data_IF_445282133241
#
_entry.id   IF_445282133241
#
_cell.length_a   1.000
_cell.length_b   1.000
_cell.length_c   1.000
_cell.angle_alpha   90.00
_cell.angle_beta   90.00
_cell.angle_gamma   90.00
#
_symmetry.space_group_name_H-M   'P 1'
#
loop_
_entity.id
_entity.type
_entity.pdbx_description
1 polymer ?
#
# COMPACT_ATOMS: atom_id res chain seq x y z
N UNK A 1 -1.42 22.43 18.67
CA UNK A 1 -0.73 21.81 17.54
C UNK A 1 0.52 21.83 17.15
N UNK A 2 1.13 22.93 17.70
CA UNK A 2 2.77 22.99 17.79
C UNK A 2 3.73 22.35 18.05
N UNK A 3 3.03 21.32 18.89
CA UNK A 3 4.08 20.51 19.45
C UNK A 3 3.89 19.02 18.21
N UNK A 4 2.54 18.96 17.68
CA UNK A 4 2.24 17.67 17.32
C UNK A 4 3.12 17.43 15.46
N UNK A 5 3.39 18.49 15.04
CA UNK A 5 3.96 18.82 14.08
C UNK A 5 5.42 18.92 14.06
N UNK A 6 6.09 19.58 15.41
CA UNK A 6 7.57 19.40 15.90
C UNK A 6 7.73 17.79 16.45
N UNK A 7 6.97 16.99 16.67
CA UNK A 7 7.44 15.84 16.97
C UNK A 7 7.21 14.87 15.17
N UNK A 8 6.21 15.30 14.27
CA UNK A 8 6.87 14.97 13.21
C UNK A 8 7.92 15.14 12.17
N UNK A 9 8.33 16.39 12.06
CA UNK A 9 9.26 16.95 11.61
C UNK A 9 10.49 15.96 12.24
N UNK A 10 10.53 16.47 13.71
CA UNK A 10 11.77 15.60 14.32
C UNK A 10 11.75 13.98 13.87
N UNK A 11 10.61 13.38 13.47
CA UNK A 11 10.51 12.06 13.35
C UNK A 11 11.00 11.80 11.66
N UNK A 12 10.74 12.73 10.95
CA UNK A 12 11.28 12.67 9.62
C UNK A 12 12.47 13.21 9.25
N UNK A 13 13.06 14.47 10.54
CA UNK A 13 14.22 14.32 10.55
C UNK A 13 15.65 13.35 10.60
N UNK A 14 15.05 12.52 11.95
CA UNK A 14 15.39 11.29 12.24
C UNK A 14 15.61 10.49 11.42
N UNK A 15 14.42 9.50 10.03
CA UNK A 15 14.29 9.08 9.03
C UNK A 15 15.50 9.44 8.00
N UNK A 16 15.33 10.66 7.84
CA UNK A 16 16.48 11.14 6.61
C UNK A 16 17.83 11.34 6.84
N UNK A 17 18.27 11.64 8.15
CA UNK A 17 19.21 10.58 8.68
C UNK A 17 19.74 9.74 8.98
N UNK A 18 18.66 8.68 9.56
CA UNK A 18 18.89 7.26 9.22
C UNK A 18 19.28 6.71 8.00
N UNK A 19 18.63 7.04 6.86
CA UNK A 19 18.46 6.97 5.61
C UNK A 19 20.07 7.43 4.97
N UNK A 20 20.32 8.76 5.35
CA UNK A 20 21.75 9.29 4.59
C UNK A 20 22.56 8.23 5.28
N UNK A 21 22.82 8.02 6.55
CA UNK A 21 23.74 7.23 7.21
C UNK A 21 24.05 5.87 6.28
N UNK A 22 22.86 5.22 6.02
CA UNK A 22 22.68 4.08 5.18
C UNK A 22 23.27 4.38 4.37
N UNK A 23 22.97 5.11 3.33
CA UNK A 23 23.36 5.60 1.90
C UNK A 23 24.81 6.03 2.21
N UNK A 24 25.13 6.91 3.28
CA UNK A 24 26.46 7.09 3.14
C UNK A 24 27.45 5.91 3.28
N UNK A 25 27.03 4.56 4.63
CA UNK A 25 27.69 3.59 4.64
C UNK A 25 27.64 2.57 3.46
N UNK A 26 27.08 2.69 2.74
CA UNK A 26 26.45 1.81 1.36
C UNK A 26 27.54 2.22 0.68
N UNK A 27 27.99 3.82 0.57
CA UNK A 27 28.48 4.70 -0.45
C UNK A 27 30.07 4.31 -0.27
N UNK A 28 30.68 4.20 1.02
CA UNK A 28 31.87 3.86 1.37
C UNK A 28 32.48 2.41 1.71
N UNK A 29 31.32 1.63 1.75
CA UNK A 29 31.43 0.45 1.99
C UNK A 29 32.43 -0.18 0.86
N UNK A 30 33.26 -0.64 1.23
CA UNK A 30 34.65 -1.86 0.42
C UNK A 30 34.03 -2.74 -0.79
N UNK A 31 32.89 -2.58 -0.82
CA UNK A 31 32.14 -4.15 -1.18
C UNK A 31 30.57 -2.56 -2.38
N UNK A 32 31.17 -1.44 -2.04
CA UNK A 32 30.44 -0.78 -3.46
C UNK A 32 30.53 -0.30 -4.59
N UNK A 33 30.11 -1.38 -5.57
CA UNK A 33 31.05 -1.19 -6.86
C UNK A 33 30.98 0.30 -7.57
N UNK A 34 30.63 0.96 -7.10
CA UNK A 34 29.86 2.46 -7.69
C UNK A 34 29.14 2.55 -9.02
N UNK A 35 28.28 1.62 -8.84
CA UNK A 35 27.04 1.25 -9.72
C UNK A 35 26.99 2.89 -10.66
N UNK A 36 26.98 2.52 -11.70
CA UNK A 36 26.90 3.05 -12.77
C UNK A 36 25.65 3.22 -13.83
N UNK A 37 25.23 1.57 -13.24
CA UNK A 37 23.74 1.35 -14.27
C UNK A 37 22.76 0.53 -12.88
N UNK A 38 22.08 0.12 -13.71
CA UNK A 38 20.87 -0.82 -13.25
C UNK A 38 21.55 -2.19 -13.16
N UNK A 39 21.85 -2.79 -13.98
CA UNK A 39 22.78 -3.78 -14.03
C UNK A 39 24.03 -4.05 -13.54
N UNK A 40 24.73 -3.18 -12.98
CA UNK A 40 25.20 -3.44 -11.90
C UNK A 40 25.14 -3.42 -10.80
N UNK A 41 24.30 -2.83 -9.98
CA UNK A 41 23.06 -3.10 -8.93
C UNK A 41 22.90 -4.87 -8.51
N UNK A 42 22.26 -5.19 -9.96
CA UNK A 42 21.70 -6.26 -10.03
C UNK A 42 22.55 -7.92 -9.94
N UNK A 43 23.89 -7.35 -10.94
CA UNK A 43 25.02 -8.38 -10.87
C UNK A 43 25.47 -8.61 -9.39
N UNK A 44 25.63 -7.48 -8.36
CA UNK A 44 25.43 -7.20 -6.68
C UNK A 44 24.71 -7.83 -6.71
N UNK A 45 23.71 -7.70 -6.35
CA UNK A 45 22.57 -8.52 -5.05
C UNK A 45 23.08 -9.60 -5.90
N UNK A 46 23.01 -10.09 -7.07
CA UNK A 46 22.73 -11.65 -7.54
C UNK A 46 24.45 -12.47 -7.42
N UNK A 47 25.19 -11.79 -6.89
CA UNK A 47 26.51 -12.64 -5.96
C UNK A 47 25.80 -12.93 -4.39
N UNK A 48 24.85 -12.26 -3.64
CA UNK A 48 23.95 -12.62 -2.34
C UNK A 48 23.86 -14.30 -2.82
N UNK A 49 23.32 -14.56 -3.98
CA UNK A 49 22.50 -16.03 -4.20
C UNK A 49 20.82 -15.55 -3.67
N UNK A 50 20.90 -16.82 -2.95
CA UNK A 50 19.43 -16.95 -2.03
C UNK A 50 19.25 -16.13 -1.23
N UNK A 51 20.06 -15.65 -0.42
CA UNK A 51 20.66 -14.67 1.09
C UNK A 51 19.47 -13.13 0.29
N UNK A 52 19.72 -12.58 -1.25
CA UNK A 52 19.43 -11.21 -1.63
C UNK A 52 17.81 -11.18 -1.20
N UNK A 53 16.92 -12.43 -1.78
CA UNK A 53 15.52 -12.47 -1.73
C UNK A 53 14.84 -12.76 -0.57
N UNK A 54 15.94 -13.77 0.45
CA UNK A 54 15.61 -13.46 1.84
C UNK A 54 15.51 -12.11 2.53
N UNK A 55 16.44 -11.18 2.25
CA UNK A 55 16.86 -9.89 3.01
C UNK A 55 15.84 -9.06 2.43
N UNK A 56 15.45 -9.38 1.32
CA UNK A 56 14.74 -7.82 1.10
C UNK A 56 12.91 -8.27 1.37
N UNK A 57 12.44 -9.65 1.15
CA UNK A 57 11.38 -10.08 1.94
C UNK A 57 11.29 -9.98 3.54
N UNK A 58 12.19 -9.92 4.28
CA UNK A 58 12.62 -10.05 5.79
C UNK A 58 12.11 -7.97 5.96
N UNK A 59 13.15 -7.54 5.11
CA UNK A 59 12.74 -6.18 5.28
C UNK A 59 11.77 -5.06 4.54
N UNK A 60 11.35 -5.97 3.44
CA UNK A 60 9.74 -5.59 3.13
C UNK A 60 8.74 -5.79 4.14
N UNK A 61 8.75 -7.15 5.18
CA UNK A 61 7.95 -7.95 6.06
C UNK A 61 8.06 -6.51 7.15
N UNK A 62 9.38 -5.98 7.96
CA UNK A 62 9.67 -5.24 9.28
C UNK A 62 9.38 -3.72 8.56
N UNK A 63 9.43 -3.40 7.75
CA UNK A 63 9.14 -2.08 7.36
C UNK A 63 8.13 -1.60 8.23
N UNK A 64 7.00 -1.55 8.36
CA UNK A 64 6.01 -0.92 9.33
C UNK A 64 6.85 -0.31 10.40
N UNK A 65 7.57 -1.09 10.74
CA UNK A 65 8.09 -0.25 12.41
C UNK A 65 9.45 0.36 11.85
N UNK A 66 9.66 0.45 10.62
CA UNK A 66 10.94 1.96 10.72
C UNK A 66 10.35 2.32 9.80
N UNK A 67 9.18 2.68 8.99
CA UNK A 67 8.54 3.53 8.89
C UNK A 67 9.09 3.59 7.43
N UNK A 68 9.52 3.14 6.70
CA UNK A 68 10.02 3.09 5.37
C UNK A 68 9.23 3.30 3.84
N UNK A 69 9.61 4.24 3.29
CA UNK A 69 8.21 4.50 2.26
C UNK A 69 8.43 3.01 1.15
N UNK A 70 7.15 2.59 0.86
CA UNK A 70 7.18 1.48 0.40
C UNK A 70 7.32 1.77 -1.10
N UNK A 71 7.03 2.78 -2.24
CA UNK A 71 7.32 3.07 -3.34
C UNK A 71 9.11 2.84 -3.51
N UNK A 72 9.66 3.03 -2.77
CA UNK A 72 11.27 2.63 -2.70
C UNK A 72 11.33 1.08 -2.89
N UNK A 73 11.11 0.03 -1.74
CA UNK A 73 10.94 -1.29 -1.48
C UNK A 73 10.08 -1.77 -3.15
N UNK A 74 8.60 -1.33 -4.05
CA UNK A 74 8.06 -1.88 -4.95
C UNK A 74 9.26 -1.46 -6.36
N UNK A 75 10.03 -0.21 -6.36
CA UNK A 75 10.28 -0.14 -7.64
C UNK A 75 11.89 -0.95 -7.37
N UNK A 76 12.77 -1.34 -6.18
CA UNK A 76 13.84 -2.25 -6.13
C UNK A 76 13.48 -2.99 -6.31
N UNK A 77 12.52 -4.03 -6.14
CA UNK A 77 12.57 -5.66 -6.44
C UNK A 77 12.61 -5.11 -8.00
N UNK A 78 11.79 -4.74 -8.90
CA UNK A 78 12.31 -4.68 -10.34
C UNK A 78 13.53 -4.15 -11.21
N UNK A 79 14.34 -3.55 -10.01
CA UNK A 79 15.77 -3.24 -10.55
C UNK A 79 16.56 -4.60 -9.91
N UNK A 80 16.08 -4.83 -8.69
CA UNK A 80 17.03 -5.78 -7.92
C UNK A 80 16.64 -7.22 -8.71
N UNK A 81 15.68 -7.66 -9.06
CA UNK A 81 15.45 -9.57 -9.26
C UNK A 81 14.57 -9.09 -10.53
N UNK A 82 14.64 -8.14 -11.69
CA UNK A 82 14.12 -8.02 -12.43
C UNK A 82 12.46 -8.14 -12.36
N UNK A 83 11.62 -8.04 -13.45
CA UNK A 83 10.17 -8.10 -13.37
C UNK A 83 9.61 -9.03 -13.31
N UNK A 84 10.05 -10.42 -13.27
CA UNK A 84 9.14 -11.81 -13.02
C UNK A 84 9.25 -11.93 -11.17
N UNK A 85 10.64 -12.02 -11.29
CA UNK A 85 11.21 -12.50 -9.94
C UNK A 85 10.61 -11.15 -8.94
N UNK A 86 11.23 -9.71 -9.46
CA UNK A 86 10.88 -8.96 -8.73
C UNK A 86 9.23 -8.91 -8.33
N UNK A 87 8.06 -9.45 -8.98
CA UNK A 87 6.75 -9.63 -8.52
C UNK A 87 6.32 -10.41 -7.77
N UNK A 88 7.42 -11.67 -7.59
CA UNK A 88 7.44 -12.68 -6.78
C UNK A 88 7.67 -12.24 -5.01
N UNK A 89 8.95 -11.82 -5.18
CA UNK A 89 9.66 -11.17 -4.01
C UNK A 89 8.61 -9.94 -3.38
N UNK A 90 8.14 -9.09 -4.36
CA UNK A 90 7.21 -7.83 -3.93
C UNK A 90 5.97 -8.79 -3.35
N UNK A 91 5.52 -9.63 -3.97
CA UNK A 91 4.36 -10.08 -3.31
C UNK A 91 4.49 -10.87 -1.63
N UNK A 92 5.67 -11.83 -1.85
CA UNK A 92 5.89 -12.39 -0.77
C UNK A 92 6.26 -11.32 0.14
N UNK A 93 7.02 -10.28 0.41
CA UNK A 93 7.23 -9.08 0.99
C UNK A 93 6.47 -8.37 1.73
N UNK A 94 5.29 -7.80 0.64
CA UNK A 94 4.08 -7.01 1.06
C UNK A 94 3.00 -7.60 1.41
N UNK A 95 2.60 -9.06 1.44
CA UNK A 95 2.26 -9.98 2.11
C UNK A 95 2.78 -9.91 3.07
N UNK A 96 3.82 -10.23 3.66
CA UNK A 96 4.45 -10.50 5.09
C UNK A 96 4.19 -8.90 5.78
N UNK A 97 4.45 -8.44 5.37
CA UNK A 97 4.03 -6.39 5.99
C UNK A 97 2.61 -6.58 6.04
N UNK A 98 1.89 -6.70 5.18
CA UNK A 98 0.58 -6.76 5.02
C UNK A 98 -0.21 -7.31 6.16
N UNK A 99 0.46 -9.11 6.47
CA UNK A 99 0.09 -10.11 7.59
C UNK A 99 0.59 -9.75 9.26
N UNK A 100 1.93 -8.76 9.11
CA UNK A 100 2.63 -8.25 10.33
C UNK A 100 1.58 -7.36 10.47
N UNK A 101 1.33 -6.08 10.08
CA UNK A 101 0.35 -5.32 10.24
C UNK A 101 -0.81 -5.57 10.66
N UNK A 102 -1.85 -6.51 10.13
CA UNK A 102 -2.62 -7.33 10.39
C UNK A 102 -3.06 -7.54 12.03
N UNK A 103 -1.85 -8.47 12.16
CA UNK A 103 -1.71 -9.68 13.45
C UNK A 103 -1.68 -8.44 14.65
N UNK A 104 -0.90 -7.17 14.11
CA UNK A 104 -0.66 -5.99 15.46
C UNK A 104 -1.91 -5.25 15.26
N UNK A 105 -2.87 -5.24 14.25
CA UNK A 105 -4.41 -4.68 14.15
C UNK A 105 -4.90 -5.66 15.50
N UNK A 106 -4.96 -6.89 15.18
CA UNK A 106 -5.52 -8.18 16.07
C UNK A 106 -5.83 -8.33 17.55
N UNK A 107 -3.82 -8.60 17.58
CA UNK A 107 -3.66 -8.83 18.80
C UNK A 107 -2.52 -7.77 19.78
N UNK A 108 -2.09 -6.63 18.77
CA UNK A 108 -1.73 -5.16 19.28
C UNK A 108 -2.42 -4.06 19.73
N UNK A 109 -3.23 -4.44 20.23
CA UNK A 109 -4.62 -3.28 20.66
C UNK A 109 -4.97 -2.38 19.77
N UNK A 110 -5.54 -2.94 18.68
CA UNK A 110 -6.02 -2.40 16.76
C UNK A 110 -7.25 -1.64 17.79
N UNK A 111 -8.05 -1.54 18.35
CA UNK A 111 -8.87 -0.67 19.00
C UNK A 111 -8.17 0.71 19.78
N UNK A 112 -7.23 0.41 20.54
CA UNK A 112 -6.44 1.73 20.98
C UNK A 112 -5.57 2.45 19.76
N UNK A 113 -4.84 1.62 18.99
CA UNK A 113 -4.53 2.59 17.51
C UNK A 113 -6.06 3.14 16.80
N UNK A 114 -6.61 2.84 16.87
CA UNK A 114 -7.71 3.26 16.18
C UNK A 114 -8.12 4.32 16.79
N UNK A 115 -8.29 4.40 18.39
CA UNK A 115 -8.97 5.55 18.59
C UNK A 115 -8.02 7.11 19.24
N UNK A 116 -6.48 6.37 18.52
CA UNK A 116 -5.68 7.73 19.70
C UNK A 116 -5.15 7.89 18.07
N UNK A 117 -5.01 7.10 16.57
CA UNK A 117 -4.19 7.18 15.47
C UNK A 117 -5.49 7.63 14.03
N UNK A 118 -6.72 6.53 14.48
CA UNK A 118 -7.41 6.47 13.26
C UNK A 118 -8.60 7.87 13.09
N UNK A 119 -8.76 8.70 13.94
CA UNK A 119 -9.63 9.71 13.85
C UNK A 119 -10.79 9.36 12.99
N UNK A 120 -11.62 9.80 12.23
CA UNK A 120 -12.79 10.10 11.37
C UNK A 120 -12.23 8.69 10.27
N UNK A 121 -11.26 9.22 9.68
CA UNK A 121 -10.92 8.28 8.63
C UNK A 121 -11.42 6.47 9.17
N UNK A 122 -10.48 6.43 10.01
CA UNK A 122 -10.53 5.15 10.62
C UNK A 122 -11.71 4.94 11.20
N UNK A 123 -12.27 5.42 11.75
CA UNK A 123 -13.66 4.82 11.55
C UNK A 123 -14.90 4.09 10.67
N UNK A 124 -14.66 5.76 9.44
CA UNK A 124 -15.18 4.95 8.70
C UNK A 124 -14.45 4.01 7.74
N UNK A 125 -13.32 3.70 7.86
CA UNK A 125 -12.90 2.15 6.76
C UNK A 125 -13.80 0.96 7.73
N UNK A 126 -13.25 1.53 8.89
CA UNK A 126 -14.20 0.51 9.92
C UNK A 126 -15.29 -0.06 9.54
N UNK A 127 -16.27 0.79 9.56
CA UNK A 127 -18.01 0.74 8.82
C UNK A 127 -17.51 0.13 7.79
N UNK A 128 -16.72 0.45 6.56
CA UNK A 128 -16.85 0.29 5.56
C UNK A 128 -16.56 -1.23 5.31
N UNK A 129 -15.54 -2.06 6.36
CA UNK A 129 -14.83 -2.67 6.06
C UNK A 129 -15.89 -4.27 7.07
N UNK A 130 -17.03 -3.93 7.55
CA UNK A 130 -17.72 -4.68 8.37
C UNK A 130 -18.45 -5.01 7.40
N UNK A 131 -19.20 -6.06 7.53
CA UNK A 131 -20.36 -6.64 6.63
C UNK A 131 -20.01 -7.43 5.46
N UNK A 132 -21.00 -7.80 4.35
CA UNK A 132 -21.45 -8.18 3.16
C UNK A 132 -20.19 -7.47 2.57
N UNK A 133 -19.34 -8.49 1.59
CA UNK A 133 -18.83 -7.99 0.28
C UNK A 133 -17.67 -7.60 0.85
N UNK A 134 -16.96 -7.41 2.30
CA UNK A 134 -15.56 -7.32 2.89
C UNK A 134 -14.23 -7.65 1.68
N UNK A 135 -14.43 -9.47 0.98
CA UNK A 135 -13.58 -9.74 0.08
C UNK A 135 -13.39 -8.66 -1.01
N UNK A 136 -14.87 -7.97 -1.65
CA UNK A 136 -14.32 -7.14 -2.67
C UNK A 136 -14.08 -5.62 -2.13
N UNK A 137 -14.59 -5.28 -1.55
CA UNK A 137 -14.03 -3.87 -0.25
C UNK A 137 -12.30 -3.80 -0.29
N UNK A 138 -12.27 -4.94 0.30
CA UNK A 138 -10.36 -4.56 0.32
C UNK A 138 -9.80 -5.46 -0.90
N UNK A 139 -10.54 -5.92 -1.69
CA UNK A 139 -9.53 -5.27 -2.98
C UNK A 139 -9.58 -4.62 -3.54
N UNK A 140 -10.99 -3.60 -3.82
CA UNK A 140 -10.57 -2.37 -3.57
C UNK A 140 -9.69 -1.14 -2.86
N UNK A 141 -9.35 -1.25 -1.80
CA UNK A 141 -8.11 -0.95 -0.60
C UNK A 141 -7.22 -0.74 -1.29
N UNK A 142 -6.96 -2.10 -1.68
CA UNK A 142 -5.95 -2.51 -2.31
C UNK A 142 -5.16 -2.49 -3.55
N UNK A 143 -6.11 -2.41 -4.59
CA UNK A 143 -5.99 -1.91 -6.17
C UNK A 143 -5.67 -0.41 -6.42
N UNK A 144 -6.47 0.58 -5.72
CA UNK A 144 -6.43 1.97 -5.44
C UNK A 144 -5.34 2.34 -4.84
N UNK A 145 -4.17 3.09 -4.77
CA UNK A 145 -2.93 3.71 -4.62
C UNK A 145 -3.14 4.71 -3.47
N UNK A 146 -4.00 5.10 -3.57
CA UNK A 146 -4.51 6.42 -2.37
C UNK A 146 -4.71 5.96 -0.70
N UNK A 147 -5.19 4.73 -0.69
CA UNK A 147 -5.51 3.96 0.31
C UNK A 147 -4.11 4.02 1.31
N UNK A 148 -3.52 4.18 2.13
CA UNK A 148 -2.08 3.44 3.00
C UNK A 148 -2.34 2.15 3.38
N UNK A 149 -1.44 1.30 2.86
CA UNK A 149 -1.65 -0.38 2.88
C UNK A 149 -1.62 -0.84 4.43
N UNK A 150 -0.62 0.30 5.52
CA UNK A 150 -0.51 -0.35 6.62
C UNK A 150 -1.63 0.10 7.71
N UNK A 151 -2.37 1.12 7.80
CA UNK A 151 -3.22 1.52 8.59
C UNK A 151 -4.51 0.51 7.77
N UNK A 152 -4.97 0.49 6.60
CA UNK A 152 -5.65 -0.72 6.45
C UNK A 152 -5.54 -1.74 6.72
N UNK A 153 -4.58 -2.57 6.57
CA UNK A 153 -3.84 -3.57 7.42
C UNK A 153 -4.66 -3.83 9.22
N UNK A 154 -3.78 -2.84 9.48
CA UNK A 154 -4.46 -2.96 11.50
C UNK A 154 -5.72 -2.61 11.09
N UNK A 155 -6.29 -1.76 10.96
CA UNK A 155 -7.93 -2.04 10.65
C UNK A 155 -8.82 -3.34 10.58
N UNK A 156 -8.14 -3.90 9.14
CA UNK A 156 -9.00 -4.86 9.11
C UNK A 156 -8.75 -5.75 10.16
N UNK A 157 -7.75 -6.12 10.85
CA UNK A 157 -6.80 -7.07 11.97
C UNK A 157 -7.88 -6.67 13.20
N UNK A 158 -7.81 -5.30 13.39
CA UNK A 158 -8.93 -4.53 14.76
C UNK A 158 -10.46 -4.93 14.66
N UNK A 159 -10.85 -5.03 13.40
CA UNK A 159 -12.54 -5.56 13.08
C UNK A 159 -12.58 -7.24 13.05
N UNK A 160 -11.17 -7.95 13.07
CA UNK A 160 -11.39 -9.08 13.20
C UNK A 160 -11.81 -9.88 11.82
N UNK A 161 -11.27 -9.02 10.52
CA UNK A 161 -11.79 -9.88 9.33
C UNK A 161 -11.22 -11.57 9.25
N UNK A 162 -11.94 -11.99 8.72
CA UNK A 162 -11.02 -13.80 8.43
C UNK A 162 -10.17 -13.40 7.97
N UNK A 163 -8.64 -13.79 8.41
CA UNK A 163 -7.75 -13.83 7.99
C UNK A 163 -7.51 -14.33 6.45
N UNK A 164 -8.27 -15.30 5.44
CA UNK A 164 -8.21 -16.09 4.65
C UNK A 164 -8.74 -15.42 3.66
N UNK A 165 -9.90 -14.12 4.21
CA UNK A 165 -10.42 -13.12 3.42
C UNK A 165 -9.26 -12.39 2.69
N UNK A 166 -8.48 -11.52 4.05
CA UNK A 166 -8.35 -10.70 4.08
C UNK A 166 -6.87 -11.19 3.04
N UNK A 167 -6.53 -12.03 3.57
CA UNK A 167 -5.34 -12.69 2.82
C UNK A 167 -5.47 -12.77 1.34
N UNK A 168 -6.70 -13.53 0.78
CA UNK A 168 -6.66 -13.31 -0.65
C UNK A 168 -6.93 -12.22 -1.26
N UNK A 169 -7.55 -11.59 -0.54
CA UNK A 169 -7.57 -9.90 -0.65
C UNK A 169 -6.76 -9.14 -1.03
N UNK A 170 -5.61 -9.23 0.00
CA UNK A 170 -4.64 -8.55 0.04
C UNK A 170 -3.43 -9.23 -1.32
N UNK A 171 -3.28 -10.26 -1.56
CA UNK A 171 -2.62 -10.88 -2.94
C UNK A 171 -3.00 -10.36 -3.94
N UNK A 172 -4.58 -10.96 -4.44
CA UNK A 172 -5.04 -10.18 -5.63
C UNK A 172 -5.11 -8.77 -5.93
N UNK A 173 -5.60 -7.92 -4.84
CA UNK A 173 -5.20 -6.46 -4.67
C UNK A 173 -3.92 -6.15 -5.08
N UNK A 174 -2.67 -6.12 -4.46
CA UNK A 174 -1.30 -5.93 -4.83
C UNK A 174 -0.94 -6.77 -6.05
N UNK A 175 -1.24 -7.41 -7.06
CA UNK A 175 -1.10 -8.10 -8.09
C UNK A 175 -0.67 -7.18 -9.26
N UNK A 176 -2.05 -5.90 -9.65
CA UNK A 176 -1.74 -5.25 -10.56
C UNK A 176 -0.56 -3.37 -10.60
N UNK A 177 -0.38 -3.39 -9.11
CA UNK A 177 0.44 -2.85 -8.51
C UNK A 177 1.85 -3.33 -8.96
N UNK A 178 2.29 -4.80 -8.68
CA UNK A 178 3.00 -5.57 -8.49
C UNK A 178 3.92 -5.37 -9.40
N UNK A 179 2.82 -5.65 -10.53
CA UNK A 179 3.35 -5.84 -12.28
C UNK A 179 3.67 -4.48 -12.57
N UNK A 180 2.68 -3.30 -12.25
CA UNK A 180 3.04 -1.78 -12.86
C UNK A 180 4.56 -1.69 -12.41
N UNK A 181 4.95 -1.70 -10.94
CA UNK A 181 6.09 -0.86 -10.46
C UNK A 181 7.19 -1.94 -10.83
N UNK A 182 7.11 -3.12 -10.88
CA UNK A 182 8.42 -4.00 -11.46
C UNK A 182 8.62 -4.06 -12.52
N UNK A 183 7.73 -4.10 -13.87
CA UNK A 183 7.77 -3.59 -15.31
C UNK A 183 8.78 -1.87 -15.31
N UNK A 184 7.93 -1.13 -14.94
CA UNK A 184 8.30 0.22 -14.69
C UNK A 184 9.81 0.65 -14.13
N UNK A 185 10.00 -0.21 -13.35
CA UNK A 185 11.62 -0.51 -12.79
C UNK A 185 12.37 -0.84 -13.33
N UNK A 186 12.06 -2.17 -14.43
CA UNK A 186 13.18 -2.91 -15.40
C UNK A 186 13.23 -2.07 -16.59
N UNK A 187 12.34 -0.87 -16.82
CA UNK A 187 12.14 -0.31 -17.88
C UNK A 187 13.23 0.98 -17.99
N UNK A 188 13.47 0.96 -16.89
CA UNK A 188 14.31 2.45 -16.64
C UNK A 188 15.25 2.87 -17.08
N UNK A 189 15.27 3.67 -17.83
CA UNK A 189 16.93 4.29 -18.47
C UNK A 189 17.12 3.53 -20.23
N UNK A 190 15.80 2.65 -20.40
CA UNK A 190 15.20 1.80 -21.87
C UNK A 190 14.47 2.50 -22.28
N UNK A 191 14.20 2.32 -23.96
CA UNK A 191 13.36 3.02 -24.92
C UNK A 191 11.97 2.13 -24.38
N UNK A 192 12.04 1.18 -23.72
CA UNK A 192 10.73 0.48 -22.77
C UNK A 192 10.12 1.21 -21.82
N UNK A 193 10.93 2.65 -21.40
CA UNK A 193 10.17 3.46 -20.27
C UNK A 193 8.70 3.20 -20.52
N UNK A 194 8.54 4.61 -21.57
CA UNK A 194 7.65 4.87 -22.11
C UNK A 194 6.30 4.06 -22.25
N UNK A 195 6.36 2.99 -22.73
CA UNK A 195 5.76 1.91 -22.93
C UNK A 195 5.03 1.14 -21.47
N UNK A 196 6.20 0.93 -20.13
CA UNK A 196 5.64 0.79 -19.41
C UNK A 196 5.23 1.50 -18.26
N UNK A 197 5.55 3.12 -18.49
CA UNK A 197 4.86 4.43 -17.65
C UNK A 197 3.49 4.08 -18.11
N UNK A 198 3.02 3.81 -19.16
CA UNK A 198 1.49 3.69 -20.19
C UNK A 198 1.30 2.50 -19.46
N UNK A 199 1.10 1.55 -19.14
CA UNK A 199 0.22 0.53 -18.84
C UNK A 199 0.90 0.42 -16.95
N UNK A 200 1.38 0.96 -16.08
CA UNK A 200 1.15 1.36 -15.33
C UNK A 200 0.30 2.40 -14.97
N UNK A 201 0.45 3.76 -15.59
CA UNK A 201 -1.11 4.51 -15.70
C UNK A 201 -2.44 4.02 -15.76
N UNK A 202 -2.69 2.80 -16.71
CA UNK A 202 -3.61 2.24 -16.97
C UNK A 202 -3.81 1.47 -15.95
N UNK A 203 -2.68 0.55 -15.24
CA UNK A 203 -3.00 -0.24 -13.71
C UNK A 203 -3.65 0.50 -12.91
N UNK A 204 -3.33 1.55 -12.67
CA UNK A 204 -3.79 2.27 -11.68
C UNK A 204 -4.84 3.53 -11.91
N UNK A 205 -5.16 3.59 -13.55
CA UNK A 205 -6.03 5.29 -13.64
C UNK A 205 -6.94 4.18 -13.75
N UNK A 206 -7.55 3.26 -14.62
CA UNK A 206 -8.83 2.33 -14.50
C UNK A 206 -9.27 1.99 -13.21
N UNK A 207 -8.39 1.54 -12.25
CA UNK A 207 -9.46 1.20 -10.84
C UNK A 207 -9.65 2.15 -10.24
N UNK A 208 -8.74 3.74 -10.68
CA UNK A 208 -9.19 5.08 -10.12
C UNK A 208 -10.70 5.75 -10.43
N UNK A 209 -10.55 5.68 -11.73
CA UNK A 209 -11.36 6.05 -12.61
C UNK A 209 -13.08 5.76 -12.16
N UNK A 210 -12.87 4.13 -12.18
CA UNK A 210 -14.21 3.29 -12.00
C UNK A 210 -14.26 3.06 -10.53
N UNK A 211 -13.92 3.62 -9.70
CA UNK A 211 -14.39 4.28 -7.77
C UNK A 211 -14.61 5.30 -8.37
N UNK A 212 -14.40 6.50 -8.90
CA UNK A 212 -14.77 7.62 -8.78
C UNK A 212 -16.09 7.55 -9.00
N UNK A 213 -16.77 6.86 -10.49
CA UNK A 213 -17.67 6.97 -10.87
C UNK A 213 -19.09 6.73 -9.88
N UNK A 214 -18.30 4.97 -9.36
CA UNK A 214 -19.24 4.02 -8.51
C UNK A 214 -19.40 5.09 -7.37
N UNK A 215 -18.54 5.85 -6.91
CA UNK A 215 -19.02 6.82 -5.83
C UNK A 215 -19.66 7.75 -5.85
N UNK A 216 -19.53 8.26 -6.93
CA UNK A 216 -20.54 9.32 -7.78
C UNK A 216 -21.79 8.91 -7.91
N UNK A 217 -21.97 7.92 -8.55
CA UNK A 217 -23.36 6.94 -8.34
C UNK A 217 -24.35 6.60 -7.38
N UNK A 218 -23.42 5.87 -6.57
CA UNK A 218 -23.92 6.06 -5.40
C UNK A 218 -24.27 7.18 -4.39
N UNK A 219 -23.83 8.36 -4.41
CA UNK A 219 -24.09 10.04 -4.19
C UNK A 219 -25.14 10.53 -4.71
N UNK A 220 -25.53 10.24 -5.57
CA UNK A 220 -26.37 10.34 -6.41
C UNK A 220 -27.72 9.72 -6.48
N UNK A 221 -27.26 8.07 -5.81
CA UNK A 221 -28.52 7.00 -5.34
C UNK A 221 -29.33 7.63 -4.49
N UNK A 222 -28.15 8.29 -3.64
CA UNK A 222 -28.53 8.38 -1.79
C UNK A 222 -29.10 10.07 -2.21
N UNK A 223 -28.81 10.73 -2.80
CA UNK A 223 -29.89 11.54 -3.17
C UNK A 223 -30.99 12.09 -3.55
N UNK A 224 -31.64 10.62 -4.17
CA UNK A 224 -32.32 11.09 -5.34
C UNK A 224 -33.88 9.83 -4.34
N UNK A 225 -33.17 9.00 -3.20
CA UNK A 225 -33.87 9.13 -1.86
C UNK A 225 -34.15 9.56 -1.20
N UNK A 226 -33.72 10.42 -0.68
CA UNK A 226 -34.00 11.64 0.45
C UNK A 226 -35.16 12.85 -0.13
N UNK A 227 -35.04 13.01 -1.91
CA UNK A 227 -36.33 13.35 -2.19
C UNK A 227 -37.62 12.74 -2.64
N UNK A 228 -37.41 11.34 -2.71
CA UNK A 228 -38.95 10.57 -2.67
C UNK A 228 -39.43 10.06 -1.42
N UNK A 229 -38.35 10.37 -0.17
CA UNK A 229 -38.88 10.64 1.39
C UNK A 229 -39.46 11.59 1.38
N UNK A 230 -39.37 12.77 1.38
CA UNK A 230 -39.80 14.03 0.93
C UNK A 230 -41.57 14.01 1.05
N UNK A 231 -41.45 13.50 -0.43
CA UNK A 231 -43.00 13.59 -0.96
C UNK A 231 -43.90 12.95 -0.19
N UNK A 232 -43.70 12.19 0.40
CA UNK A 232 -44.55 10.84 0.67
C UNK A 232 -45.06 11.26 2.27
N UNK A 233 -44.48 11.64 2.94
CA UNK A 233 -44.88 12.92 4.18
C UNK A 233 -45.42 13.76 4.06
N UNK A 234 -44.93 14.59 2.48
CA UNK A 234 -46.39 15.54 2.50
C UNK A 234 -48.18 15.16 2.30
N UNK A 235 -47.92 13.49 2.01
CA UNK A 235 -49.41 13.47 1.81
C UNK A 235 -50.76 12.66 2.92
N UNK A 236 -49.67 12.28 4.35
CA UNK A 236 -50.12 12.21 5.54
C UNK A 236 -50.99 13.19 6.11
N UNK A 237 -50.35 14.47 5.93
CA UNK A 237 -51.10 15.16 7.05
C UNK A 237 -52.52 16.07 6.29
N UNK A 238 -52.89 15.84 5.30
CA UNK A 238 -54.20 16.19 4.66
C UNK A 238 -55.29 15.64 4.33
N UNK A 239 -55.66 14.57 5.67
CA UNK A 239 -56.91 13.96 5.50
C UNK A 239 -57.54 14.24 7.03
#
# INVERSE_FOLDING_TARGET
>A
MKKKYLYLLLRVLVYLLVLGVILYGLYESPYNPHPHSAEDIRRWVVGFGVWAPLIYVAVYTIRPLLLFPTLLLNLSAGVLFGPWWGILFLLLGGFGCASFCYLLGRFGGGNWLLRNFGGSWGERLTHYLVGDGSFKKMIVLRTVPIFPYDPVSIIAGSVRLPFKIYAAATVLGMLPGAIAYNFLADAFGTTRFYAALAVTLLAFGIPLVWWQKNSAAQALGSLKNFGKGSDNNGKEYRD
#
